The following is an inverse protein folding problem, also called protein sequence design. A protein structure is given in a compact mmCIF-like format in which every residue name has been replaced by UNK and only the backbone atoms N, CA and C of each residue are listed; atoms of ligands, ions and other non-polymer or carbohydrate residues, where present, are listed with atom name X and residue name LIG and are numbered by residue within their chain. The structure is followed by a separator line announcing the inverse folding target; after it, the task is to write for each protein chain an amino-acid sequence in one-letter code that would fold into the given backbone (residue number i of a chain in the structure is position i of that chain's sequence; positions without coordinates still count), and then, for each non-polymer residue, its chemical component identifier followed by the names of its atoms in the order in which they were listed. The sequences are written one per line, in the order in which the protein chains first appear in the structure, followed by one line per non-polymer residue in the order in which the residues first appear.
data_IF_754170177983
#
_entry.id   IF_754170177983
#
_cell.length_a   1.000
_cell.length_b   1.000
_cell.length_c   1.000
_cell.angle_alpha   90.00
_cell.angle_beta   90.00
_cell.angle_gamma   90.00
#
_symmetry.space_group_name_H-M   'P 1'
#
loop_
_entity.id
_entity.type
_entity.pdbx_description
1 polymer ?
#
# COMPACT_ATOMS: atom_id res chain seq x y z
N UNK A 1 27.51 -18.58 -8.61
CA UNK A 1 26.82 -17.65 -7.60
C UNK A 1 25.34 -18.28 -7.86
N UNK A 2 25.00 -18.18 -6.39
CA UNK A 2 23.31 -18.66 -6.74
C UNK A 2 21.87 -17.39 -6.99
N UNK A 3 21.14 -17.77 -7.68
CA UNK A 3 20.26 -16.60 -7.74
C UNK A 3 20.00 -15.60 -6.74
N UNK A 4 19.85 -16.43 -5.49
CA UNK A 4 19.77 -15.49 -3.88
C UNK A 4 20.97 -14.49 -3.97
N UNK A 5 22.37 -15.05 -3.92
CA UNK A 5 23.14 -14.03 -4.15
C UNK A 5 23.18 -13.26 -5.00
N UNK A 6 23.00 -13.33 -6.16
CA UNK A 6 22.88 -12.46 -7.45
C UNK A 6 22.26 -11.24 -6.96
N UNK A 7 20.56 -11.36 -7.04
CA UNK A 7 19.76 -10.95 -6.53
C UNK A 7 19.76 -10.19 -4.92
N UNK A 8 21.11 -10.74 -4.04
CA UNK A 8 21.12 -9.93 -2.56
C UNK A 8 22.47 -8.48 -3.17
N UNK A 9 23.23 -9.37 -4.08
CA UNK A 9 24.02 -8.09 -4.80
C UNK A 9 23.68 -7.17 -5.34
N UNK A 10 22.64 -7.12 -6.03
CA UNK A 10 22.30 -6.51 -7.39
C UNK A 10 21.39 -5.23 -6.62
N UNK A 11 20.94 -5.53 -5.30
CA UNK A 11 19.98 -4.71 -4.33
C UNK A 11 20.89 -3.60 -3.49
N UNK A 12 21.37 -2.89 -4.47
CA UNK A 12 22.18 -1.70 -4.17
C UNK A 12 21.89 -0.35 -4.73
N UNK A 13 22.65 0.84 -4.60
CA UNK A 13 22.58 1.83 -5.50
C UNK A 13 23.78 2.13 -6.40
N UNK A 14 25.03 1.41 -6.38
CA UNK A 14 26.24 1.09 -7.50
C UNK A 14 25.05 0.07 -8.29
N UNK A 15 24.28 -0.87 -7.88
CA UNK A 15 24.20 -1.96 -9.10
C UNK A 15 22.11 -1.93 -9.33
N UNK A 16 21.47 -0.44 -9.91
CA UNK A 16 20.35 0.30 -8.91
C UNK A 16 20.05 -0.89 -10.78
N UNK A 17 20.69 -0.76 -11.71
CA UNK A 17 20.50 -0.96 -13.17
C UNK A 17 19.74 -2.60 -13.09
N UNK A 18 21.08 -3.50 -12.24
CA UNK A 18 20.93 -4.80 -12.06
C UNK A 18 19.32 -5.10 -11.17
N UNK A 19 19.10 -4.68 -10.31
CA UNK A 19 18.24 -4.57 -9.18
C UNK A 19 16.92 -4.35 -10.25
N UNK A 20 16.75 -3.05 -11.22
CA UNK A 20 15.32 -3.06 -12.14
C UNK A 20 15.33 -4.55 -13.47
N UNK A 21 16.47 -4.77 -13.65
CA UNK A 21 16.71 -5.92 -14.37
C UNK A 21 15.69 -6.71 -14.34
N UNK A 22 16.37 -7.13 -12.48
CA UNK A 22 15.58 -8.59 -12.03
C UNK A 22 14.17 -8.27 -11.92
N UNK A 23 13.90 -7.08 -11.26
CA UNK A 23 12.24 -6.89 -11.14
C UNK A 23 11.57 -6.75 -12.50
N UNK A 24 12.05 -6.40 -13.60
CA UNK A 24 12.01 -6.83 -14.87
C UNK A 24 11.43 -7.96 -15.40
N UNK A 25 12.89 -9.21 -15.25
CA UNK A 25 11.96 -10.42 -15.32
C UNK A 25 11.31 -11.42 -14.62
N UNK A 26 11.28 -10.56 -13.11
CA UNK A 26 9.94 -11.24 -12.63
C UNK A 26 8.70 -10.71 -12.95
N UNK A 27 8.75 -9.49 -13.69
CA UNK A 27 7.63 -9.21 -14.12
C UNK A 27 7.10 -10.23 -15.70
N UNK A 28 8.00 -10.27 -16.55
CA UNK A 28 8.14 -11.17 -17.77
C UNK A 28 7.85 -12.41 -17.06
N UNK A 29 6.39 -12.82 -18.06
CA UNK A 29 5.91 -14.31 -17.74
C UNK A 29 6.67 -15.23 -17.91
N UNK A 30 7.55 -14.89 -19.48
CA UNK A 30 7.90 -15.79 -20.43
C UNK A 30 9.61 -16.10 -19.84
N UNK A 31 9.92 -15.54 -18.38
CA UNK A 31 11.53 -15.89 -18.25
C UNK A 31 11.02 -16.39 -17.08
N UNK A 32 12.54 -17.29 -16.55
CA UNK A 32 12.28 -18.37 -15.03
C UNK A 32 12.91 -17.51 -13.93
N UNK A 33 12.59 -16.30 -13.91
CA UNK A 33 13.45 -15.71 -12.39
C UNK A 33 11.91 -15.06 -12.37
N UNK A 34 11.92 -15.25 -10.50
CA UNK A 34 10.56 -15.27 -9.87
C UNK A 34 10.87 -14.59 -8.40
N UNK A 35 11.12 -13.48 -8.35
CA UNK A 35 11.74 -12.84 -7.04
C UNK A 35 10.76 -13.35 -5.58
N UNK A 36 9.01 -14.11 -5.92
CA UNK A 36 8.97 -14.67 -4.80
C UNK A 36 9.28 -15.72 -4.30
N UNK A 37 9.95 -17.15 -5.27
CA UNK A 37 10.39 -17.80 -5.10
C UNK A 37 11.83 -17.66 -4.57
N UNK A 38 12.89 -16.38 -5.03
CA UNK A 38 14.18 -16.23 -4.66
C UNK A 38 13.90 -15.81 -3.08
N UNK A 39 12.89 -14.62 -2.74
CA UNK A 39 13.20 -14.30 -1.21
C UNK A 39 12.50 -15.41 -0.42
N UNK A 40 11.45 -16.41 -0.99
CA UNK A 40 11.58 -17.54 0.25
C UNK A 40 12.19 -18.48 0.73
N UNK A 41 13.57 -18.83 -0.53
CA UNK A 41 14.60 -19.19 -0.63
C UNK A 41 15.59 -18.46 0.68
N UNK A 42 15.57 -17.55 0.46
CA UNK A 42 16.74 -16.63 1.48
C UNK A 42 16.42 -17.40 2.65
N UNK A 43 17.44 -17.75 3.85
CA UNK A 43 17.67 -17.67 5.02
C UNK A 43 17.88 -16.52 5.42
N UNK A 44 17.11 -16.64 7.06
CA UNK A 44 16.22 -15.33 7.13
C UNK A 44 17.70 -14.58 7.71
N UNK A 45 19.02 -14.82 7.44
CA UNK A 45 20.44 -14.19 7.69
C UNK A 45 20.38 -12.95 6.36
N UNK A 46 20.23 -13.90 5.30
CA UNK A 46 19.97 -13.15 3.79
C UNK A 46 18.58 -12.10 3.43
N UNK A 47 17.68 -12.73 3.86
CA UNK A 47 16.57 -11.58 4.25
C UNK A 47 16.55 -10.34 4.74
N UNK A 48 17.46 -10.24 6.17
CA UNK A 48 17.65 -9.39 7.13
C UNK A 48 18.45 -8.59 5.88
N UNK A 49 19.82 -8.89 5.78
CA UNK A 49 20.65 -8.14 4.79
C UNK A 49 19.75 -7.75 3.19
N UNK A 50 19.05 -8.33 2.85
CA UNK A 50 18.18 -7.59 1.79
C UNK A 50 17.07 -6.75 2.11
N UNK A 51 16.39 -6.43 3.17
CA UNK A 51 15.74 -5.61 3.67
C UNK A 51 16.63 -4.20 4.50
N UNK A 52 17.38 -4.49 4.65
CA UNK A 52 18.92 -3.21 5.14
C UNK A 52 19.28 -2.77 3.82
N UNK A 53 19.35 -3.60 2.68
CA UNK A 53 19.80 -2.99 1.25
C UNK A 53 18.81 -2.08 0.80
N UNK A 54 17.43 -2.94 0.89
CA UNK A 54 16.02 -2.23 0.15
C UNK A 54 16.20 -1.04 1.01
N UNK A 55 16.02 -0.45 2.32
CA UNK A 55 15.93 0.18 2.91
C UNK A 55 16.84 1.52 2.59
N UNK A 56 18.64 1.07 2.29
CA UNK A 56 19.23 1.83 2.22
C UNK A 56 18.59 2.48 0.37
N UNK A 57 18.98 1.54 -0.70
CA UNK A 57 18.79 1.90 -1.96
C UNK A 57 16.89 2.96 -2.00
N UNK A 58 15.99 2.48 -1.24
CA UNK A 58 15.34 3.74 -1.40
C UNK A 58 15.39 4.87 -0.48
N UNK A 59 15.84 4.94 0.90
CA UNK A 59 16.51 6.42 1.26
C UNK A 59 17.13 7.10 0.16
N UNK A 60 18.14 6.72 -0.90
CA UNK A 60 19.28 6.84 -1.62
C UNK A 60 18.41 8.00 -2.54
N UNK A 61 17.60 7.14 -3.14
CA UNK A 61 16.62 7.56 -4.52
C UNK A 61 15.90 8.57 -3.98
N UNK A 62 15.18 8.57 -3.13
CA UNK A 62 14.29 9.54 -2.53
C UNK A 62 15.09 10.67 -1.86
N UNK A 63 16.44 10.39 -1.81
CA UNK A 63 17.32 11.91 -1.32
C UNK A 63 17.70 12.55 -3.01
N UNK A 64 17.98 11.83 -3.60
CA UNK A 64 18.31 12.33 -5.08
C UNK A 64 17.03 12.97 -5.35
N UNK A 65 15.80 12.59 -5.67
CA UNK A 65 14.49 13.33 -6.36
C UNK A 65 13.32 12.72 -5.03
N UNK A 66 13.44 14.39 -3.91
CA UNK A 66 12.06 13.86 -2.70
C UNK A 66 11.14 13.90 -3.71
N UNK A 67 9.94 13.77 -3.05
CA UNK A 67 8.69 13.52 -3.30
C UNK A 67 8.36 14.45 -3.26
N UNK A 68 8.42 15.30 -3.53
CA UNK A 68 7.29 16.63 -3.18
C UNK A 68 7.87 17.51 -4.58
N UNK A 69 8.96 16.83 -4.91
CA UNK A 69 9.32 16.97 -6.46
C UNK A 69 9.11 16.23 -7.26
N UNK A 70 8.08 14.93 -7.20
CA UNK A 70 7.39 14.64 -8.53
C UNK A 70 6.43 14.62 -9.34
N UNK A 71 5.89 16.27 -8.95
CA UNK A 71 5.00 16.91 -9.58
C UNK A 71 5.09 17.08 -11.01
N UNK A 72 4.88 16.57 -11.99
CA UNK A 72 4.31 16.82 -13.43
C UNK A 72 2.91 17.63 -13.89
N UNK A 73 3.14 18.78 -13.59
CA UNK A 73 1.99 19.52 -14.21
C UNK A 73 2.23 20.91 -13.94
N UNK A 74 3.11 21.45 -14.59
CA UNK A 74 2.62 22.91 -15.42
C UNK A 74 2.97 24.31 -14.50
N UNK A 75 3.86 23.93 -13.42
CA UNK A 75 4.49 25.50 -13.38
C UNK A 75 5.49 25.84 -13.35
N UNK A 76 6.04 26.83 -14.63
CA UNK A 76 7.34 27.47 -14.92
C UNK A 76 7.73 28.15 -13.89
N UNK A 77 8.80 27.30 -13.24
CA UNK A 77 8.83 28.09 -12.04
C UNK A 77 10.51 27.27 -11.67
N UNK A 78 11.41 27.86 -12.15
CA UNK A 78 12.75 27.35 -11.83
C UNK A 78 12.95 25.88 -12.23
N UNK A 79 13.76 25.71 -13.44
CA UNK A 79 14.25 24.38 -13.62
C UNK A 79 15.64 24.03 -12.77
N UNK A 80 15.58 23.62 -11.26
CA UNK A 80 16.70 23.02 -11.26
C UNK A 80 16.62 21.44 -11.59
N UNK A 81 18.07 21.74 -12.06
CA UNK A 81 18.52 20.55 -12.83
C UNK A 81 18.72 19.46 -11.92
N UNK A 82 17.59 18.88 -11.70
CA UNK A 82 17.93 17.28 -10.96
C UNK A 82 18.28 16.41 -11.86
N UNK A 83 19.53 15.71 -11.87
CA UNK A 83 20.23 14.66 -12.54
C UNK A 83 19.42 13.59 -12.67
N UNK A 84 18.52 13.02 -11.90
CA UNK A 84 17.70 11.99 -11.16
C UNK A 84 16.04 12.14 -12.21
N UNK A 85 16.39 11.13 -13.34
CA UNK A 85 15.11 10.83 -13.98
C UNK A 85 13.55 10.86 -12.94
N UNK A 86 12.53 11.23 -12.66
CA UNK A 86 11.74 10.79 -11.84
C UNK A 86 10.96 9.37 -12.50
N UNK A 87 10.99 9.00 -13.70
CA UNK A 87 11.00 7.68 -14.40
C UNK A 87 12.03 6.55 -14.02
N UNK A 88 12.93 6.79 -13.65
CA UNK A 88 14.09 6.08 -12.95
C UNK A 88 13.51 5.85 -11.38
N UNK A 89 13.47 6.94 -10.52
CA UNK A 89 13.24 7.12 -9.22
C UNK A 89 11.95 5.71 -9.00
N UNK A 90 10.47 6.42 -10.00
CA UNK A 90 9.55 5.74 -9.36
C UNK A 90 9.46 4.23 -9.76
N UNK A 91 10.52 3.63 -11.11
CA UNK A 91 10.45 2.22 -10.89
C UNK A 91 11.66 1.48 -10.01
N UNK A 92 12.25 2.22 -9.44
CA UNK A 92 13.29 2.13 -7.80
C UNK A 92 11.89 1.70 -6.74
N UNK A 93 11.38 2.57 -6.58
CA UNK A 93 10.09 3.12 -5.19
C UNK A 93 8.78 1.64 -6.00
N UNK A 94 8.96 1.14 -6.87
CA UNK A 94 7.83 0.51 -7.30
C UNK A 94 8.55 -1.44 -7.31
N UNK A 95 10.09 -1.35 -7.43
CA UNK A 95 10.43 -2.28 -7.41
C UNK A 95 10.48 -2.63 -6.26
N UNK A 96 11.08 -1.71 -4.62
CA UNK A 96 10.80 -2.21 -3.24
C UNK A 96 10.10 -2.21 -3.14
N UNK A 97 8.63 -1.63 -3.26
CA UNK A 97 7.03 -1.97 -2.58
C UNK A 97 6.98 -3.45 -3.27
N UNK A 98 7.18 -4.24 -4.37
CA UNK A 98 7.00 -5.55 -4.65
C UNK A 98 8.27 -6.87 -4.06
N UNK A 99 8.93 -6.17 -3.71
CA UNK A 99 9.88 -6.94 -2.64
C UNK A 99 9.49 -6.89 -1.18
N UNK A 100 9.32 -5.71 -0.95
CA UNK A 100 8.30 -5.31 0.45
C UNK A 100 7.27 -6.13 0.23
N UNK A 101 6.32 -6.70 -0.42
CA UNK A 101 5.11 -7.19 -0.54
C UNK A 101 5.05 -8.64 -0.62
N UNK A 102 5.92 -8.95 -1.16
CA UNK A 102 6.66 -10.57 -1.29
C UNK A 102 7.55 -10.59 0.73
N UNK A 103 7.94 -9.85 1.06
CA UNK A 103 8.80 -10.36 2.58
C UNK A 103 7.40 -10.64 3.31
N UNK A 104 6.70 -9.60 3.37
CA UNK A 104 5.64 -9.56 3.96
C UNK A 104 4.77 -11.39 4.30
N UNK A 105 5.11 -12.10 3.01
CA UNK A 105 4.32 -13.37 2.69
C UNK A 105 5.05 -14.78 3.55
N UNK A 106 6.70 -14.43 3.58
CA UNK A 106 7.84 -14.86 3.49
C UNK A 106 7.63 -15.10 5.40
N UNK A 107 7.37 -13.47 6.16
CA UNK A 107 8.07 -13.63 7.45
C UNK A 107 7.15 -14.59 8.48
N UNK A 108 8.06 -15.52 9.65
CA UNK A 108 7.70 -16.24 9.94
C UNK A 108 7.72 -15.58 11.61
N UNK A 109 7.00 -16.28 12.96
CA UNK A 109 7.27 -15.79 13.93
C UNK A 109 7.77 -15.55 14.26
N UNK A 110 8.34 -14.63 15.33
CA UNK A 110 9.58 -14.59 16.04
C UNK A 110 10.66 -13.77 15.15
N UNK A 111 10.40 -13.34 13.90
CA UNK A 111 11.48 -12.67 12.35
C UNK A 111 11.39 -11.68 13.30
N UNK A 112 12.69 -10.37 12.94
CA UNK A 112 13.13 -9.52 13.55
C UNK A 112 12.75 -8.68 12.28
N UNK A 113 11.75 -7.92 11.96
CA UNK A 113 11.53 -7.31 10.63
C UNK A 113 11.68 -5.63 10.82
N UNK A 114 11.99 -4.76 11.93
CA UNK A 114 12.54 -3.55 11.64
C UNK A 114 12.95 -2.72 10.10
N UNK A 115 14.18 -3.20 9.52
CA UNK A 115 14.45 -2.76 8.31
C UNK A 115 12.83 -2.79 7.65
N UNK A 116 12.54 -3.76 7.45
CA UNK A 116 10.96 -3.52 6.61
C UNK A 116 9.78 -3.08 6.90
N UNK A 117 9.71 -2.41 8.19
CA UNK A 117 8.59 -1.96 8.81
C UNK A 117 9.18 -0.30 8.34
N UNK A 118 10.58 -0.12 8.26
CA UNK A 118 11.09 1.15 8.02
C UNK A 118 10.87 1.49 6.36
N UNK A 119 10.87 0.73 5.69
CA UNK A 119 10.64 0.91 4.45
C UNK A 119 9.36 1.17 4.20
N UNK A 120 8.76 0.15 4.87
CA UNK A 120 6.94 0.39 4.66
C UNK A 120 6.63 2.01 5.27
N UNK A 121 6.88 2.87 6.16
CA UNK A 121 7.13 3.61 6.62
C UNK A 121 7.34 4.51 5.71
N UNK A 122 8.38 4.51 5.02
CA UNK A 122 8.88 5.27 3.52
C UNK A 122 8.23 5.67 2.49
N UNK A 123 7.63 4.07 1.94
CA UNK A 123 6.49 3.96 1.11
C UNK A 123 5.26 4.50 1.39
N UNK A 124 5.07 4.05 2.46
CA UNK A 124 3.63 4.81 3.06
C UNK A 124 3.98 6.25 2.95
N UNK A 125 4.72 6.97 3.24
CA UNK A 125 5.28 8.48 3.17
C UNK A 125 5.13 9.21 1.76
N UNK A 126 5.07 8.44 0.95
CA UNK A 126 5.35 8.89 -0.81
C UNK A 126 3.84 8.85 -1.19
N UNK A 127 2.73 8.06 -0.27
CA UNK A 127 1.59 7.83 -1.39
C UNK A 127 0.82 9.53 -1.52
N UNK A 128 1.20 10.54 -0.53
CA UNK A 128 0.49 12.03 -0.69
C UNK A 128 1.17 12.56 -1.80
N UNK A 129 2.83 12.51 -2.37
CA UNK A 129 3.26 12.97 -3.30
C UNK A 129 3.28 12.02 -4.83
N UNK A 130 2.53 11.22 -4.82
CA UNK A 130 2.17 10.40 -6.20
C UNK A 130 1.98 11.55 -6.66
N UNK A 131 2.09 11.66 -8.07
CA UNK A 131 1.85 12.08 -9.20
C UNK A 131 0.34 10.79 -10.07
N UNK A 132 -0.71 11.46 -10.18
CA UNK A 132 -1.85 11.09 -10.98
C UNK A 132 -1.63 10.02 -12.14
N UNK A 133 -0.12 10.20 -12.53
CA UNK A 133 -0.10 9.24 -13.78
C UNK A 133 0.53 7.99 -13.07
N UNK A 134 1.00 7.83 -11.68
CA UNK A 134 1.06 6.44 -10.57
C UNK A 134 0.10 5.92 -10.24
N UNK A 135 -0.97 6.04 -10.69
CA UNK A 135 -2.02 5.05 -10.22
C UNK A 135 -1.75 3.44 -9.84
N UNK A 136 -0.44 2.71 -11.06
CA UNK A 136 -0.41 1.62 -10.34
C UNK A 136 0.81 1.48 -9.05
N UNK A 137 1.57 2.50 -8.72
CA UNK A 137 2.11 2.45 -7.54
C UNK A 137 1.79 2.32 -6.21
N UNK A 138 0.59 4.03 -6.85
CA UNK A 138 0.20 3.62 -5.74
C UNK A 138 -1.16 2.13 -5.33
N UNK A 139 -1.33 1.42 -6.11
CA UNK A 139 -2.21 0.18 -6.31
C UNK A 139 -1.17 -0.56 -5.36
N UNK A 140 0.15 -0.99 -5.95
CA UNK A 140 0.84 -2.05 -5.13
C UNK A 140 1.21 -1.39 -3.72
N UNK A 141 1.15 0.28 -3.54
CA UNK A 141 1.55 0.60 -1.70
C UNK A 141 0.76 0.44 -0.92
N UNK A 142 -0.87 0.63 -1.81
CA UNK A 142 -1.86 0.50 -1.04
C UNK A 142 -2.31 -1.50 -0.54
N UNK A 143 -2.01 -2.20 -2.20
CA UNK A 143 -2.16 -3.68 -1.41
C UNK A 143 -0.84 -4.15 -0.44
N UNK A 144 0.32 -3.55 -0.11
CA UNK A 144 1.41 -3.83 1.09
C UNK A 144 0.86 -2.88 2.01
N UNK A 145 0.08 -1.99 1.99
CA UNK A 145 -0.35 -1.78 3.78
C UNK A 145 -1.54 -2.44 4.12
N UNK A 146 -2.32 -3.12 2.88
CA UNK A 146 -3.61 -3.92 3.46
C UNK A 146 -2.85 -5.40 3.81
N UNK A 147 -1.64 -6.27 2.92
CA UNK A 147 -1.32 -7.24 3.80
C UNK A 147 -0.62 -6.95 4.96
N UNK A 148 -0.01 -5.96 5.30
CA UNK A 148 0.70 -5.65 6.58
C UNK A 148 -0.12 -5.51 7.71
N UNK A 149 -1.28 -4.85 7.00
CA UNK A 149 -2.81 -4.91 8.28
C UNK A 149 -3.39 -6.34 8.23
N UNK A 150 -3.41 -7.10 7.70
CA UNK A 150 -3.67 -9.00 7.56
C UNK A 150 -2.54 -9.52 8.28
N UNK A 151 -1.78 -9.39 8.48
CA UNK A 151 -0.19 -9.65 8.65
C UNK A 151 -0.65 -9.80 9.79
N UNK A 152 -1.08 -8.71 10.91
CA UNK A 152 -1.42 -8.09 12.30
C UNK A 152 0.51 -7.67 12.79
N UNK A 153 0.83 -6.80 11.85
CA UNK A 153 2.30 -6.35 11.97
C UNK A 153 2.27 -5.18 12.71
N UNK A 154 3.44 -4.86 13.27
CA UNK A 154 3.83 -3.79 14.38
C UNK A 154 3.36 -2.95 13.70
N UNK A 155 2.27 -1.31 14.23
CA UNK A 155 1.92 -0.33 13.73
C UNK A 155 0.89 -0.67 12.72
N UNK A 156 0.30 -1.66 12.38
CA UNK A 156 -0.47 -1.73 11.90
C UNK A 156 -1.84 -0.68 11.43
N UNK A 157 -2.24 -0.27 12.63
CA UNK A 157 -3.28 0.86 12.83
C UNK A 157 -3.21 1.82 11.96
N UNK A 158 -2.19 2.45 11.77
CA UNK A 158 -1.42 3.43 10.44
C UNK A 158 -1.74 2.83 8.86
N UNK A 159 -1.22 1.58 8.61
CA UNK A 159 -0.99 1.39 7.04
C UNK A 159 -2.67 0.73 6.98
N UNK A 160 -3.15 -0.34 8.20
CA UNK A 160 -4.99 -0.75 7.57
C UNK A 160 -5.01 0.45 7.67
N UNK A 161 -5.37 1.80 8.39
CA UNK A 161 -6.07 3.04 8.25
C UNK A 161 -5.97 3.80 6.58
N UNK A 162 -5.06 3.67 6.37
CA UNK A 162 -4.65 4.24 4.95
C UNK A 162 -4.88 3.06 3.79
N UNK A 163 -4.96 2.03 3.95
CA UNK A 163 -5.79 0.85 2.84
C UNK A 163 -6.86 0.65 3.17
N UNK A 164 -7.51 1.31 4.21
CA UNK A 164 -8.97 1.21 4.61
C UNK A 164 -9.89 2.94 3.51
N UNK A 165 -9.06 3.91 4.09
CA UNK A 165 -8.92 5.17 3.20
C UNK A 165 -9.20 4.97 1.40
N UNK A 166 -7.93 4.55 0.87
CA UNK A 166 -7.69 4.53 -0.24
C UNK A 166 -9.25 3.45 -0.87
N UNK A 167 -9.30 2.39 -0.48
CA UNK A 167 -10.30 1.52 -1.30
C UNK A 167 -12.03 2.21 -0.55
N UNK A 168 -12.20 3.01 0.20
CA UNK A 168 -12.76 3.71 0.52
C UNK A 168 -13.43 4.60 -0.75
N UNK A 169 -12.90 5.44 -0.38
CA UNK A 169 -12.04 6.43 -1.67
C UNK A 169 -12.75 5.72 -2.98
N UNK A 170 -12.01 5.23 -3.65
CA UNK A 170 -11.76 4.07 -4.44
C UNK A 170 -12.86 3.90 -5.17
N UNK A 171 -14.06 3.32 -4.26
CA UNK A 171 -15.50 2.66 -3.91
C UNK A 171 -16.40 3.88 -4.41
N UNK A 172 -16.13 5.23 -4.07
CA UNK A 172 -17.10 5.96 -4.78
C UNK A 172 -17.16 6.51 -5.80
N UNK A 173 -15.59 6.69 -6.56
CA UNK A 173 -14.75 7.04 -8.17
C UNK A 173 -15.00 5.84 -9.02
N UNK A 174 -14.43 4.50 -8.66
CA UNK A 174 -15.04 3.35 -10.00
C UNK A 174 -16.65 3.26 -10.23
N UNK A 175 -16.91 3.26 -11.36
CA UNK A 175 -17.57 2.73 -12.09
C UNK A 175 -18.70 1.35 -11.97
N UNK A 176 -17.18 0.22 -11.22
CA UNK A 176 -17.25 -1.07 -10.31
C UNK A 176 -16.89 -0.85 -9.36
N UNK A 177 -17.32 -0.60 -8.38
CA UNK A 177 -16.54 -0.50 -7.47
C UNK A 177 -16.87 -1.92 -6.65
N UNK A 178 -16.92 -3.18 -6.98
CA UNK A 178 -17.50 -4.01 -5.97
C UNK A 178 -16.20 -4.62 -5.57
N UNK A 179 -14.81 -4.70 -6.23
CA UNK A 179 -13.36 -5.35 -5.59
C UNK A 179 -13.34 -4.65 -4.06
N UNK A 180 -13.38 -3.13 -4.46
CA UNK A 180 -12.87 -1.65 -3.39
C UNK A 180 -13.77 -2.19 -2.13
N UNK A 181 -15.29 -2.26 -2.40
CA UNK A 181 -16.41 -2.38 -1.02
C UNK A 181 -15.88 -4.07 -0.46
N UNK A 182 -15.43 -5.18 -1.22
CA UNK A 182 -15.21 -6.37 -0.62
C UNK A 182 -13.24 -5.86 0.33
N UNK A 183 -12.29 -5.12 -0.29
CA UNK A 183 -11.63 -4.87 0.28
C UNK A 183 -11.84 -3.59 1.78
N UNK A 184 -12.50 -2.92 1.68
CA UNK A 184 -13.52 -1.90 2.84
C UNK A 184 -13.80 -3.50 4.08
N UNK A 185 -14.28 -4.10 3.48
CA UNK A 185 -15.20 -5.16 4.20
C UNK A 185 -14.12 -5.92 5.01
N UNK A 186 -13.20 -6.20 4.40
CA UNK A 186 -11.83 -7.00 4.66
C UNK A 186 -10.84 -6.21 5.54
N UNK A 187 -11.12 -4.89 5.96
CA UNK A 187 -10.45 -4.19 6.58
C UNK A 187 -11.26 -3.28 7.76
N UNK A 188 -13.03 -3.61 8.00
CA UNK A 188 -14.13 -3.57 8.68
C UNK A 188 -13.31 -3.24 10.58
N UNK A 189 -12.40 -3.94 10.44
CA UNK A 189 -11.27 -4.12 11.82
C UNK A 189 -11.06 -2.46 12.11
N UNK A 190 -10.58 -2.07 11.05
CA UNK A 190 -9.54 -0.80 11.38
C UNK A 190 -10.77 0.18 11.79
N UNK A 191 -11.72 0.35 12.00
CA UNK A 191 -12.94 1.00 12.85
C UNK A 191 -12.75 0.55 13.79
N UNK A 192 -12.82 -0.12 14.63
CA UNK A 192 -12.58 -0.26 15.68
C UNK A 192 -11.39 0.51 16.25
N UNK A 193 -10.34 1.16 15.50
CA UNK A 193 -9.08 1.80 16.53
C UNK A 193 -8.97 3.01 15.97
N UNK A 194 -10.57 3.58 15.55
CA UNK A 194 -10.35 4.84 15.25
C UNK A 194 -10.68 5.86 16.20
N UNK A 195 -10.08 6.91 16.01
CA UNK A 195 -10.60 8.09 16.84
C UNK A 195 -11.73 8.69 16.19
N UNK A 196 -12.82 8.59 16.39
CA UNK A 196 -14.05 9.24 15.52
C UNK A 196 -13.81 10.99 15.94
N UNK A 197 -13.33 11.44 16.60
CA UNK A 197 -13.56 12.90 17.16
C UNK A 197 -11.97 13.72 16.77
N UNK A 198 -11.09 12.94 16.27
CA UNK A 198 -9.53 13.26 15.67
C UNK A 198 -9.68 13.77 14.21
N UNK A 199 -9.48 15.38 14.03
CA UNK A 199 -9.42 15.85 12.65
C UNK A 199 -9.12 14.79 11.74
N UNK A 200 -7.88 14.08 12.08
CA UNK A 200 -7.15 12.93 11.26
C UNK A 200 -7.89 12.18 10.21
N UNK A 201 -8.96 11.60 11.13
CA UNK A 201 -9.94 10.81 11.07
C UNK A 201 -11.25 11.47 10.00
N UNK A 202 -11.42 12.64 9.97
CA UNK A 202 -12.43 13.34 9.23
C UNK A 202 -12.90 12.87 8.29
N UNK A 203 -11.80 12.82 7.37
CA UNK A 203 -12.14 12.20 6.00
C UNK A 203 -12.75 11.45 6.00
N UNK A 204 -12.49 10.13 6.84
CA UNK A 204 -13.14 8.97 6.74
C UNK A 204 -14.15 8.65 7.26
N UNK A 205 -14.61 9.77 7.72
CA UNK A 205 -15.88 9.61 8.73
C UNK A 205 -17.01 10.67 7.60
N UNK A 206 -16.58 11.50 6.77
CA UNK A 206 -17.11 11.98 6.03
C UNK A 206 -17.33 10.57 4.59
N UNK A 207 -16.32 10.01 4.55
CA UNK A 207 -17.04 9.27 3.42
C UNK A 207 -18.34 8.22 4.11
N UNK A 208 -17.78 7.18 5.45
CA UNK A 208 -18.26 6.70 5.87
C UNK A 208 -20.09 7.26 5.84
N UNK A 209 -20.34 8.34 6.63
CA UNK A 209 -21.29 9.23 6.16
C UNK A 209 -22.13 9.02 5.03
N UNK A 210 -21.11 9.21 4.28
CA UNK A 210 -21.22 9.19 2.19
C UNK A 210 -22.27 7.72 2.07
N UNK A 211 -21.62 6.89 2.69
CA UNK A 211 -22.02 5.65 1.85
C UNK A 211 -23.09 5.29 2.36
N UNK A 212 -24.44 6.16 3.62
CA UNK A 212 -25.44 5.78 3.95
C UNK A 212 -26.72 6.75 3.17
N UNK A 213 -25.95 7.02 1.77
CA UNK A 213 -26.70 7.78 1.04
C UNK A 213 -26.60 7.40 -0.34
N UNK A 214 -25.57 5.93 -0.32
CA UNK A 214 -25.41 5.69 -1.59
C UNK A 214 -25.80 4.14 -1.89
N UNK A 215 -27.21 4.06 -2.82
CA UNK A 215 -27.10 2.93 -2.59
C UNK A 215 -26.83 1.51 -2.93
N UNK A 216 -25.77 1.37 -3.59
CA UNK A 216 -24.68 0.37 -3.58
C UNK A 216 -23.99 -0.59 -2.67
N UNK A 217 -24.49 0.94 -1.56
CA UNK A 217 -23.92 0.15 0.05
C UNK A 217 -25.44 -0.35 0.69
N UNK A 218 -25.99 0.06 0.48
CA UNK A 218 -27.80 -0.02 1.59
C UNK A 218 -28.85 -0.92 0.70
N UNK A 219 -28.49 -1.32 -1.02
CA UNK A 219 -29.68 -2.21 -1.48
C UNK A 219 -28.86 -3.49 -1.51
N UNK A 220 -30.18 -3.99 -0.35
CA UNK A 220 -30.32 -5.05 -0.62
C UNK A 220 -30.87 -5.60 -2.30
N UNK A 221 -30.31 -6.93 -2.58
CA UNK A 221 -31.34 -7.80 -3.97
C UNK A 221 -30.82 -7.11 -5.19
N UNK A 222 -30.15 -8.22 -5.75
CA UNK A 222 -29.89 -8.26 -7.00
C UNK A 222 -28.48 -7.93 -8.02
N UNK A 223 -27.60 -8.03 -6.88
CA UNK A 223 -26.32 -8.14 -7.91
C UNK A 223 -25.72 -9.37 -6.79
N UNK A 224 -25.01 -10.10 -7.67
CA UNK A 224 -24.18 -11.82 -7.65
C UNK A 224 -24.08 -12.00 -6.15
N UNK A 225 -24.29 -12.96 -5.23
CA UNK A 225 -24.36 -13.11 -4.09
C UNK A 225 -23.50 -12.41 -2.74
N UNK A 226 -21.86 -12.69 -3.72
CA UNK A 226 -20.98 -12.37 -3.27
C UNK A 226 -20.69 -10.87 -2.65
N UNK A 227 -21.28 -10.27 -3.50
CA UNK A 227 -21.06 -8.39 -3.44
C UNK A 227 -22.29 -8.23 -2.71
N UNK A 228 -23.55 -8.63 -2.60
CA UNK A 228 -24.42 -8.15 -1.95
C UNK A 228 -24.69 -8.85 -0.31
N UNK A 229 -23.95 -9.82 -0.22
CA UNK A 229 -23.52 -10.66 1.32
C UNK A 229 -22.75 -9.31 1.75
N UNK A 230 -21.42 -8.65 1.17
CA UNK A 230 -21.02 -7.69 1.77
C UNK A 230 -21.18 -6.64 2.40
N UNK A 231 -22.46 -6.03 1.30
CA UNK A 231 -22.75 -4.63 1.26
C UNK A 231 -23.90 -4.59 2.30
N UNK A 232 -24.80 -5.57 2.18
CA UNK A 232 -25.86 -5.91 3.30
C UNK A 232 -25.53 -6.23 4.90
N UNK A 233 -24.03 -6.66 4.91
CA UNK A 233 -23.43 -7.02 6.26
C UNK A 233 -22.67 -5.93 6.74
N UNK A 234 -22.05 -4.80 5.60
CA UNK A 234 -21.27 -3.47 6.06
C UNK A 234 -22.45 -2.79 6.50
N UNK A 235 -23.64 -2.59 5.65
CA UNK A 235 -25.00 -1.54 6.11
C UNK A 235 -25.28 -2.07 7.43
N UNK A 236 -25.53 -3.58 7.89
CA UNK A 236 -25.50 -4.01 8.68
C UNK A 236 -25.02 -3.79 10.09
N UNK A 237 -23.56 -3.55 10.16
CA UNK A 237 -22.21 -3.81 11.03
C UNK A 237 -22.29 -1.98 11.34
N UNK A 238 -22.44 -1.17 10.25
CA UNK A 238 -22.43 0.54 10.55
C UNK A 238 -23.86 0.70 11.25
N UNK A 239 -25.26 -0.10 10.81
CA UNK A 239 -26.28 0.21 11.48
C UNK A 239 -26.24 -0.33 13.08
N UNK A 240 -25.41 -0.76 13.37
CA UNK A 240 -25.22 -1.82 14.37
C UNK A 240 -23.98 -1.52 15.50
N UNK A 241 -23.21 -0.59 14.85
CA UNK A 241 -21.90 -0.28 15.44
C UNK A 241 -22.19 1.57 15.45
N UNK A 242 -22.00 2.01 14.13
CA UNK A 242 -22.15 3.05 14.40
C UNK A 242 -23.54 4.03 14.57
N UNK A 243 -24.59 3.80 14.86
CA UNK A 243 -25.74 4.32 15.27
C UNK A 243 -25.68 4.44 16.43
N UNK A 244 -25.19 3.95 17.25
CA UNK A 244 -24.17 4.13 18.50
C UNK A 244 -23.84 5.77 18.76
N UNK A 245 -22.73 5.67 17.89
CA UNK A 245 -21.71 6.81 17.80
C UNK A 245 -22.73 8.30 17.17
N UNK A 246 -23.51 8.10 16.02
CA UNK A 246 -24.09 9.10 15.88
C UNK A 246 -25.29 9.53 16.75
N UNK A 247 -25.37 9.17 17.83
CA UNK A 247 -26.99 9.39 18.50
C UNK A 247 -26.66 10.03 19.94
N UNK A 248 -25.97 10.66 20.10
CA UNK A 248 -25.25 11.10 21.64
C UNK A 248 -25.83 12.78 20.93
N UNK A 249 -27.17 13.49 20.84
CA UNK A 249 -27.12 15.31 21.08
C UNK A 249 -26.39 15.60 22.61
N UNK A 250 -24.92 15.79 22.42
CA UNK A 250 -24.82 17.02 23.33
C UNK A 250 -26.10 17.77 23.60
N UNK A 251 -26.39 17.42 25.20
CA UNK A 251 -27.60 18.28 25.87
C UNK A 251 -26.65 19.57 25.84
#
# INVERSE_FOLDING_TARGET
MSKRDAFLEATCQEKVEDFLHFIQLHKDRAEPFDVEEVVQEMPRNQRLTLWGKLGSLLQDVLLELPPERWAEDGQEGMEVESAADPKHIMAVVDGVTLVADVSIKVLQDGDTYSALLEIVQRLHGVLVSLPVSETPLLLHIHTLCDAWWKKGLKEKEQFGRTAFLISLQKSFTLKKPGVEIQRVWSLHDVLLSLDYTSEENKQIVDLLLQCFHRPNYIRNDDVSRVTSGCSVRLSLWFESHCRGFVCEPSA
#
